data_IF_599514017535
#
_entry.id   IF_599514017535
#
_cell.length_a   1.000
_cell.length_b   1.000
_cell.length_c   1.000
_cell.angle_alpha   90.00
_cell.angle_beta   90.00
_cell.angle_gamma   90.00
#
_symmetry.space_group_name_H-M   'P 1'
#
loop_
_entity.id
_entity.type
_entity.pdbx_description
1 polymer ?
#
# COMPACT_ATOMS: atom_id res chain seq x y z
N UNK A 1 6.10 -12.37 -5.00
CA UNK A 1 6.12 -13.06 -3.83
C UNK A 1 5.85 -12.14 -2.81
N UNK A 2 6.93 -11.00 -2.49
CA UNK A 2 6.11 -9.53 -1.42
C UNK A 2 4.83 -9.18 -1.48
N UNK A 3 4.49 -8.62 -2.54
CA UNK A 3 3.26 -7.99 -2.58
C UNK A 3 2.42 -9.21 -3.24
N UNK A 4 2.88 -10.52 -3.77
CA UNK A 4 1.90 -11.73 -3.49
C UNK A 4 1.01 -11.89 -2.03
N UNK A 5 1.93 -12.10 -1.12
CA UNK A 5 1.72 -11.80 0.24
C UNK A 5 0.66 -10.94 0.76
N UNK A 6 1.05 -9.67 0.72
CA UNK A 6 0.30 -8.68 1.19
C UNK A 6 -0.92 -8.38 0.85
N UNK A 7 -1.18 -8.57 -0.69
CA UNK A 7 -2.19 -9.29 -0.90
C UNK A 7 -3.69 -10.38 -0.41
N UNK A 8 -2.55 -11.26 0.13
CA UNK A 8 -3.02 -12.33 0.49
C UNK A 8 -3.65 -11.97 1.93
N UNK A 9 -2.55 -11.29 2.71
CA UNK A 9 -3.15 -10.41 4.25
C UNK A 9 -4.30 -9.71 4.26
N UNK A 10 -4.36 -8.98 2.92
CA UNK A 10 -5.68 -7.89 2.84
C UNK A 10 -7.16 -8.94 2.70
N UNK A 11 -7.03 -9.79 2.05
CA UNK A 11 -7.87 -10.75 1.42
C UNK A 11 -8.23 -12.08 2.70
N UNK A 12 -7.67 -11.65 4.17
CA UNK A 12 -8.30 -12.29 5.08
C UNK A 12 -9.30 -11.95 5.72
N UNK A 13 -9.05 -10.85 5.43
CA UNK A 13 -10.75 -9.75 6.16
C UNK A 13 -10.98 -8.96 4.98
N UNK A 14 -11.30 -9.11 3.74
CA UNK A 14 -11.48 -8.61 2.43
C UNK A 14 -13.08 -7.18 3.02
N UNK A 15 -14.04 -7.08 3.77
CA UNK A 15 -14.38 -6.57 4.55
C UNK A 15 -13.82 -5.35 5.12
N UNK A 16 -12.73 -5.87 6.14
CA UNK A 16 -12.14 -4.82 7.13
C UNK A 16 -12.04 -3.83 6.37
N UNK A 17 -12.42 -2.11 6.90
CA UNK A 17 -12.64 -0.83 6.91
C UNK A 17 -10.76 -0.86 7.47
N UNK A 18 -10.12 -0.24 6.39
CA UNK A 18 -8.26 -0.10 6.93
C UNK A 18 -8.47 1.61 6.75
N UNK A 19 -7.48 2.47 7.66
CA UNK A 19 -7.80 3.93 7.12
C UNK A 19 -6.80 4.74 6.20
N UNK A 20 -7.09 5.23 5.44
CA UNK A 20 -6.57 5.73 4.51
C UNK A 20 -5.52 6.98 4.74
N UNK A 21 -4.30 6.66 4.12
CA UNK A 21 -3.53 7.92 3.75
C UNK A 21 -3.67 8.95 3.35
N UNK A 22 -4.80 9.42 2.74
CA UNK A 22 -5.51 10.64 2.02
C UNK A 22 -4.15 11.98 1.75
N UNK A 23 -4.00 12.63 1.04
CA UNK A 23 -2.90 13.83 0.85
C UNK A 23 -1.50 13.39 0.42
N UNK A 24 -1.50 12.06 0.17
CA UNK A 24 -0.13 11.71 0.15
C UNK A 24 0.38 11.86 -1.66
N UNK A 25 -0.63 12.79 -2.67
CA UNK A 25 -0.71 12.91 -3.95
C UNK A 25 -0.19 14.52 -3.83
N UNK A 26 -0.61 15.28 -2.79
CA UNK A 26 -0.36 16.96 -2.69
C UNK A 26 0.57 17.09 -1.64
N UNK A 27 1.44 16.36 -0.91
CA UNK A 27 2.37 16.76 -0.01
C UNK A 27 3.54 16.45 -0.51
N UNK A 28 4.52 17.16 0.08
CA UNK A 28 6.08 17.16 -0.54
C UNK A 28 6.32 15.63 0.10
N UNK A 29 7.80 15.23 -0.99
CA UNK A 29 8.02 13.92 -0.28
C UNK A 29 8.86 14.03 0.85
N UNK A 30 9.20 14.67 1.19
CA UNK A 30 9.94 14.45 2.64
C UNK A 30 8.67 14.59 3.83
N UNK A 31 7.66 15.23 3.84
CA UNK A 31 6.26 14.66 4.54
C UNK A 31 6.15 13.79 4.18
N UNK A 32 5.31 13.08 2.99
CA UNK A 32 4.88 11.86 2.26
C UNK A 32 5.51 10.62 3.05
N UNK A 33 7.12 10.52 2.61
CA UNK A 33 8.08 9.42 3.56
C UNK A 33 7.33 9.29 4.88
N UNK A 34 7.13 10.12 5.54
CA UNK A 34 6.74 9.58 7.25
C UNK A 34 5.84 9.46 7.11
N UNK A 35 4.93 9.70 6.57
CA UNK A 35 2.85 9.80 6.57
C UNK A 35 2.83 7.78 7.35
N UNK A 36 2.24 8.05 8.45
CA UNK A 36 1.49 6.75 9.20
C UNK A 36 0.04 6.93 9.25
N UNK A 37 -0.73 5.78 9.23
CA UNK A 37 -1.96 5.76 10.37
C UNK A 37 -1.91 4.57 10.38
N UNK A 38 -2.06 4.35 11.77
CA UNK A 38 -2.73 3.02 13.01
C UNK A 38 -3.96 2.33 11.88
N UNK A 39 -4.13 1.03 11.86
CA UNK A 39 -5.04 0.65 11.02
C UNK A 39 -4.97 0.29 9.17
N UNK A 40 -3.82 1.19 8.73
CA UNK A 40 -3.89 1.08 7.25
C UNK A 40 -3.26 0.19 6.85
N UNK A 41 -3.55 0.09 5.54
CA UNK A 41 -3.12 -1.20 4.79
C UNK A 41 -1.54 -1.54 4.82
N UNK A 42 -0.71 -0.26 5.50
CA UNK A 42 0.88 -0.65 5.72
C UNK A 42 0.86 -1.25 6.72
N UNK A 43 0.09 -0.76 7.42
CA UNK A 43 -0.33 -1.93 8.82
C UNK A 43 -0.24 -2.68 9.11
N UNK A 44 -1.27 -3.57 7.81
CA UNK A 44 -1.55 -4.60 7.85
C UNK A 44 -0.49 -5.48 7.17
N UNK A 45 0.80 -5.16 6.64
CA UNK A 45 2.17 -5.47 6.28
C UNK A 45 2.53 -6.19 7.47
N UNK A 46 3.06 -4.63 8.24
CA UNK A 46 3.84 -4.78 9.19
C UNK A 46 3.50 -5.62 10.36
N UNK A 47 2.37 -5.68 10.60
CA UNK A 47 2.02 -7.05 11.41
C UNK A 47 2.35 -8.19 10.88
N UNK A 48 2.85 -8.41 9.46
CA UNK A 48 2.95 -9.98 9.40
C UNK A 48 4.75 -10.02 9.74
N UNK A 49 4.97 -11.16 10.97
CA UNK A 49 6.33 -11.21 11.12
C UNK A 49 7.23 -11.72 10.59
N UNK A 50 7.01 -12.16 9.02
CA UNK A 50 7.80 -12.50 8.00
C UNK A 50 8.12 -11.42 7.29
N UNK A 51 7.34 -10.33 6.76
CA UNK A 51 7.44 -8.82 6.64
C UNK A 51 8.80 -7.92 7.43
N UNK A 52 8.57 -8.16 8.86
CA UNK A 52 9.45 -8.01 9.92
C UNK A 52 10.85 -8.41 9.89
N UNK A 53 10.82 -9.83 9.39
CA UNK A 53 11.92 -10.56 9.32
C UNK A 53 12.85 -10.46 8.12
N UNK A 54 11.92 -10.35 7.56
CA UNK A 54 12.65 -9.73 6.15
C UNK A 54 13.22 -8.47 5.68
N UNK A 55 13.24 -7.52 6.41
CA UNK A 55 13.45 -5.76 7.05
C UNK A 55 12.14 -4.66 6.73
N UNK A 56 11.27 -5.26 7.00
CA UNK A 56 9.84 -4.49 6.60
C UNK A 56 10.40 -3.41 8.45
N UNK A 57 10.49 -2.69 8.86
CA UNK A 57 11.42 -1.71 9.74
C UNK A 57 9.76 -1.26 10.54
N UNK A 58 9.04 -0.51 10.03
CA UNK A 58 7.88 -0.14 10.20
C UNK A 58 6.86 0.08 9.20
N UNK A 59 5.56 1.01 9.77
CA UNK A 59 4.14 1.29 8.89
C UNK A 59 4.54 2.50 8.54
N UNK A 60 5.20 3.44 8.08
CA UNK A 60 5.71 4.45 7.23
C UNK A 60 5.55 3.96 5.66
N UNK A 61 4.87 5.19 5.24
CA UNK A 61 5.21 5.32 3.62
C UNK A 61 6.39 5.17 2.93
N UNK A 62 7.30 5.41 3.29
CA UNK A 62 8.61 5.35 3.37
C UNK A 62 9.19 4.41 3.07
N UNK A 63 8.65 3.51 4.08
CA UNK A 63 9.35 2.13 4.42
C UNK A 63 8.70 1.44 3.90
N UNK A 64 7.15 1.25 3.43
CA UNK A 64 6.63 0.59 2.44
C UNK A 64 7.06 0.62 1.36
N UNK A 65 7.09 1.84 0.55
CA UNK A 65 7.79 2.48 -0.69
C UNK A 65 8.75 2.02 -0.90
N UNK A 66 9.46 1.89 -0.07
CA UNK A 66 11.29 1.30 -0.27
C UNK A 66 11.14 -0.04 0.12
N UNK A 67 10.57 -1.01 0.78
CA UNK A 67 10.71 -2.81 1.07
C UNK A 67 9.76 -3.22 0.16
N UNK A 68 8.60 -3.15 0.03
CA UNK A 68 7.96 -3.26 -1.63
C UNK A 68 8.28 -3.20 -2.73
N UNK A 69 9.38 -2.12 -3.05
CA UNK A 69 9.89 -1.44 -4.33
C UNK A 69 9.04 -0.70 -5.17
N UNK A 70 7.87 -0.20 -4.90
CA UNK A 70 6.69 0.74 -5.46
C UNK A 70 7.24 2.11 -5.67
N UNK A 71 6.24 2.41 -6.92
CA UNK A 71 6.90 3.69 -7.66
C UNK A 71 5.42 4.51 -5.93
N UNK A 72 5.92 6.22 -5.98
CA UNK A 72 4.82 7.05 -4.79
C UNK A 72 3.23 6.66 -5.78
N UNK A 73 3.23 6.84 -7.06
CA UNK A 73 1.84 6.36 -7.74
C UNK A 73 1.47 5.14 -7.20
N UNK A 74 1.68 3.90 -7.38
CA UNK A 74 0.81 2.61 -6.82
C UNK A 74 1.15 2.26 -5.48
N UNK A 75 1.91 2.59 -4.82
CA UNK A 75 1.35 3.03 -3.26
C UNK A 75 0.45 3.66 -2.58
N UNK A 76 0.22 4.76 -3.34
CA UNK A 76 -0.37 6.01 -3.39
C UNK A 76 -2.19 5.41 -3.85
N UNK A 77 -2.26 4.63 -4.81
CA UNK A 77 -3.39 3.67 -5.13
C UNK A 77 -3.73 2.30 -3.96
N UNK A 78 -2.80 2.11 -3.49
CA UNK A 78 -2.92 0.98 -2.22
C UNK A 78 -3.26 1.83 -0.73
N UNK A 79 -2.92 3.16 -0.56
CA UNK A 79 -3.36 3.38 0.54
C UNK A 79 -4.41 4.44 0.75
N UNK A 80 -4.68 5.28 -0.43
CA UNK A 80 -5.87 5.56 -0.62
C UNK A 80 -6.65 5.49 -1.45
N UNK A 81 -7.97 5.83 -1.19
CA UNK A 81 -9.30 5.98 -2.37
C UNK A 81 -10.02 7.49 -2.46
N UNK A 82 -9.10 8.23 -2.80
CA UNK A 82 -9.37 9.98 -2.65
C UNK A 82 -10.72 10.65 -2.60
N UNK A 83 -11.88 9.66 -2.98
CA UNK A 83 -13.34 9.99 -3.32
C UNK A 83 -14.19 9.21 -2.39
N UNK A 84 -13.93 8.46 -1.84
CA UNK A 84 -14.59 7.32 -0.48
C UNK A 84 -14.16 7.65 0.52
N UNK A 85 -13.41 8.75 1.16
CA UNK A 85 -13.13 8.96 2.53
C UNK A 85 -12.41 8.48 3.54
N UNK A 86 -12.27 8.34 4.63
CA UNK A 86 -11.22 8.38 5.80
C UNK A 86 -10.39 6.70 5.52
N UNK A 87 -11.41 6.26 4.87
CA UNK A 87 -10.99 4.61 4.93
C UNK A 87 -11.30 3.96 4.07
N UNK A 88 -10.49 2.66 3.53
CA UNK A 88 -10.97 1.89 2.49
C UNK A 88 -11.26 0.80 3.04
N UNK A 89 -11.87 -0.41 2.41
CA UNK A 89 -12.31 -1.70 2.54
C UNK A 89 -10.76 -2.58 2.18
N UNK A 90 -10.51 -3.39 2.88
CA UNK A 90 -9.10 -4.02 2.95
C UNK A 90 -9.42 -4.83 1.31
N UNK A 91 -9.83 -5.31 0.51
CA UNK A 91 -10.51 -6.10 -0.77
C UNK A 91 -10.18 -5.07 -2.20
N UNK A 92 -9.92 -3.85 -1.34
CA UNK A 92 -9.90 -2.67 -2.40
C UNK A 92 -8.32 -2.31 -2.31
N UNK A 93 -7.27 -2.37 -1.31
CA UNK A 93 -6.03 -2.03 -1.02
C UNK A 93 -5.46 -3.62 -1.95
N UNK A 94 -6.27 -4.62 -1.49
CA UNK A 94 -5.93 -5.98 -1.68
C UNK A 94 -5.45 -6.29 -3.54
N UNK A 95 -6.75 -5.48 -4.15
CA UNK A 95 -7.17 -4.95 -5.85
C UNK A 95 -5.84 -4.33 -5.99
N UNK A 96 -5.23 -3.26 -5.61
CA UNK A 96 -4.47 -2.33 -5.78
C UNK A 96 -2.95 -3.00 -5.77
N UNK A 97 -2.93 -3.57 -4.59
CA UNK A 97 -1.51 -4.19 -5.04
C UNK A 97 -1.40 -5.53 -6.22
N UNK A 98 -2.43 -6.02 -6.04
CA UNK A 98 -2.42 -6.73 -7.11
C UNK A 98 -1.91 -6.06 -8.50
N UNK A 99 -2.56 -5.38 -8.72
CA UNK A 99 -2.37 -4.52 -10.16
C UNK A 99 -1.11 -3.98 -9.86
N UNK A 100 -0.26 -3.84 -8.87
CA UNK A 100 1.25 -3.37 -8.80
C UNK A 100 2.13 -4.70 -9.45
N UNK A 101 1.70 -5.90 -8.99
CA UNK A 101 2.45 -7.26 -9.80
C UNK A 101 2.73 -7.64 -11.23
N UNK A 102 1.64 -6.87 -11.72
CA UNK A 102 1.29 -7.48 -13.68
C UNK A 102 1.18 -5.81 -13.79
N UNK A 103 2.47 -5.15 -14.14
CA UNK A 103 2.51 -3.88 -15.08
C UNK A 103 1.98 -4.10 -16.30
N UNK A 104 1.88 -5.21 -16.96
CA UNK A 104 2.11 -5.54 -18.64
C UNK A 104 0.23 -5.87 -19.23
N UNK A 105 -0.77 -6.19 -18.69
CA UNK A 105 -2.08 -6.07 -19.47
C UNK A 105 -2.80 -4.64 -19.80
N UNK A 106 -2.55 -3.79 -19.48
CA UNK A 106 -2.85 -2.72 -19.74
C UNK A 106 -2.04 -1.38 -20.46
N UNK A 107 -1.54 -1.44 -21.76
CA UNK A 107 -0.78 -0.51 -22.67
C UNK A 107 -0.12 0.09 -22.03
N UNK A 108 0.14 0.56 -21.03
CA UNK A 108 0.38 1.76 -20.28
C UNK A 108 1.63 1.12 -19.83
N UNK A 109 2.56 -0.24 -19.76
CA UNK A 109 3.68 -0.11 -19.15
C UNK A 109 5.15 1.54 -19.57
N UNK A 110 4.42 2.13 -20.52
CA UNK A 110 5.37 3.27 -21.53
C UNK A 110 5.63 4.08 -20.55
N UNK A 111 5.95 4.48 -19.62
CA UNK A 111 6.47 6.12 -18.78
C UNK A 111 7.22 4.87 -17.54
N UNK A 112 8.46 4.39 -17.89
CA UNK A 112 9.26 4.00 -16.22
C UNK A 112 9.29 5.30 -15.31
#
# INVERSE_FOLDING_TARGET
>A
QRLERWAQLLEQDPGRRLVALAGTEYTTPDVREKMRSAGSPITVAFEDPIFRAQGLRDDTYGEAKRFFELSDWQLHEVVCHCHVGASLPARWAASRVRAAISPGSGILAWLR
#
